data_IF_694256768176
#
_entry.id   IF_694256768176
#
_cell.length_a   1.000
_cell.length_b   1.000
_cell.length_c   1.000
_cell.angle_alpha   90.00
_cell.angle_beta   90.00
_cell.angle_gamma   90.00
#
_symmetry.space_group_name_H-M   'P 1'
#
loop_
_entity.id
_entity.type
_entity.pdbx_description
1 polymer ?
#
# COMPACT_ATOMS: atom_id res chain seq x y z
N UNK A 1 -15.06 40.96 -60.06
CA UNK A 1 -15.97 40.25 -58.73
C UNK A 1 -15.68 38.65 -58.64
N UNK A 2 -14.73 39.08 -58.21
CA UNK A 2 -13.79 37.13 -58.14
C UNK A 2 -13.54 37.23 -56.29
N UNK A 3 -14.31 36.28 -55.96
CA UNK A 3 -14.18 35.27 -55.09
C UNK A 3 -13.19 34.97 -54.15
N UNK A 4 -12.54 35.80 -53.03
CA UNK A 4 -11.37 35.19 -52.43
C UNK A 4 -11.64 33.71 -51.25
N UNK A 5 -11.30 32.93 -51.34
CA UNK A 5 -11.57 31.72 -50.57
C UNK A 5 -10.63 31.75 -49.71
N UNK A 6 -10.85 31.80 -48.52
CA UNK A 6 -10.05 32.04 -46.77
C UNK A 6 -9.78 30.56 -46.40
N UNK A 7 -8.77 29.77 -46.80
CA UNK A 7 -8.44 28.82 -46.36
C UNK A 7 -7.69 28.55 -45.19
N UNK A 8 -8.46 28.70 -43.86
CA UNK A 8 -8.27 27.92 -42.66
C UNK A 8 -7.35 27.23 -42.06
N UNK A 9 -5.96 27.38 -42.08
CA UNK A 9 -4.77 26.43 -41.80
C UNK A 9 -5.45 25.81 -40.59
N UNK A 10 -5.75 24.50 -39.72
CA UNK A 10 -5.73 24.28 -38.54
C UNK A 10 -3.92 23.80 -38.41
N UNK A 11 -4.12 24.31 -37.13
CA UNK A 11 -1.92 24.12 -36.67
C UNK A 11 -2.56 22.72 -36.15
N UNK A 12 -1.51 22.35 -37.20
CA UNK A 12 -0.82 20.64 -36.85
C UNK A 12 0.23 21.07 -35.34
N UNK A 13 -0.81 20.11 -34.65
CA UNK A 13 0.36 19.70 -33.31
C UNK A 13 1.64 18.96 -33.82
N UNK A 14 2.39 19.89 -33.31
CA UNK A 14 3.99 19.04 -33.81
C UNK A 14 3.92 18.10 -32.34
N UNK A 15 4.34 17.06 -32.75
CA UNK A 15 4.91 16.41 -32.94
C UNK A 15 6.29 16.06 -32.36
N UNK A 16 6.68 16.07 -31.18
CA UNK A 16 8.21 15.47 -30.95
C UNK A 16 9.15 15.13 -31.61
N UNK A 17 9.76 14.80 -32.02
CA UNK A 17 10.44 13.35 -32.66
C UNK A 17 10.89 12.71 -31.46
N UNK A 18 10.49 11.25 -32.13
CA UNK A 18 10.07 9.93 -31.19
C UNK A 18 11.49 9.73 -30.54
N UNK A 19 11.76 10.32 -29.25
CA UNK A 19 12.72 9.93 -28.74
C UNK A 19 12.77 8.12 -28.39
N UNK A 20 14.79 7.86 -29.13
CA UNK A 20 14.66 6.43 -29.17
C UNK A 20 16.35 6.14 -28.13
N UNK A 21 15.94 5.32 -26.86
CA UNK A 21 17.14 4.96 -26.18
C UNK A 21 17.30 3.09 -26.00
N UNK A 22 18.39 2.91 -26.06
CA UNK A 22 19.23 1.28 -25.84
C UNK A 22 19.30 1.10 -24.86
N UNK A 23 18.79 0.28 -23.77
CA UNK A 23 19.21 -0.39 -22.29
C UNK A 23 20.29 -1.90 -23.19
N UNK A 24 21.28 -2.04 -22.66
CA UNK A 24 21.91 -3.24 -22.24
C UNK A 24 22.46 -3.64 -21.33
N UNK A 25 21.31 -4.90 -21.37
CA UNK A 25 21.67 -5.99 -19.71
C UNK A 25 23.11 -6.92 -19.37
N UNK A 26 23.56 -6.92 -18.65
CA UNK A 26 25.32 -7.62 -18.73
C UNK A 26 24.70 -9.12 -18.61
N UNK A 27 23.74 -9.87 -17.69
CA UNK A 27 23.30 -11.32 -17.69
C UNK A 27 22.49 -11.64 -18.29
N UNK A 28 22.39 -12.18 -18.99
CA UNK A 28 21.64 -13.14 -20.06
C UNK A 28 20.29 -14.13 -19.33
N UNK A 29 21.17 -14.52 -18.35
CA UNK A 29 19.92 -15.46 -17.85
C UNK A 29 19.13 -15.04 -17.19
N UNK A 30 18.86 -13.35 -16.96
CA UNK A 30 17.91 -12.65 -16.10
C UNK A 30 17.11 -12.14 -16.76
N UNK A 31 17.38 -12.24 -18.67
CA UNK A 31 16.38 -11.81 -19.71
C UNK A 31 15.14 -12.28 -19.91
N UNK A 32 14.85 -13.52 -19.85
CA UNK A 32 13.81 -14.26 -19.93
C UNK A 32 12.73 -14.34 -18.68
N UNK A 33 13.59 -13.53 -17.55
CA UNK A 33 12.79 -13.67 -16.56
C UNK A 33 12.05 -11.88 -16.46
N UNK A 34 12.88 -11.47 -17.14
CA UNK A 34 12.38 -9.84 -17.47
C UNK A 34 11.78 -9.40 -18.19
N UNK A 35 11.71 -10.53 -19.32
CA UNK A 35 10.76 -10.22 -20.55
C UNK A 35 9.44 -10.82 -19.97
N UNK A 36 9.34 -11.91 -19.06
CA UNK A 36 8.31 -12.97 -18.72
C UNK A 36 7.79 -13.71 -20.01
N UNK A 37 7.21 -14.36 -19.96
CA UNK A 37 6.87 -15.23 -21.29
C UNK A 37 6.14 -15.16 -21.95
N UNK A 38 6.52 -15.05 -23.18
CA UNK A 38 5.87 -14.19 -24.56
C UNK A 38 5.67 -13.17 -24.24
N UNK A 39 7.65 -12.34 -24.05
CA UNK A 39 7.46 -11.00 -23.86
C UNK A 39 6.25 -10.40 -23.01
N UNK A 40 5.30 -10.85 -22.04
CA UNK A 40 4.35 -10.35 -21.64
C UNK A 40 4.20 -8.98 -20.90
N UNK A 41 5.78 -9.00 -20.34
CA UNK A 41 6.26 -7.96 -18.74
C UNK A 41 6.24 -6.32 -20.13
N UNK A 42 7.28 -6.99 -21.05
CA UNK A 42 7.25 -5.53 -21.98
C UNK A 42 5.54 -4.80 -23.06
N UNK A 43 4.88 -6.29 -23.45
CA UNK A 43 3.64 -5.38 -23.92
C UNK A 43 2.86 -4.83 -22.97
N UNK A 44 3.10 -5.19 -21.43
CA UNK A 44 2.15 -4.49 -20.55
C UNK A 44 2.92 -3.06 -20.42
N UNK A 45 4.44 -2.84 -20.31
CA UNK A 45 5.13 -1.79 -20.09
C UNK A 45 4.61 -0.60 -21.30
N UNK A 46 4.21 -1.50 -22.78
CA UNK A 46 3.96 -0.81 -23.63
C UNK A 46 2.20 -0.11 -23.92
N UNK A 47 1.36 -0.85 -23.30
CA UNK A 47 0.29 -0.94 -23.01
C UNK A 47 0.28 0.40 -22.09
N UNK A 48 0.84 0.49 -21.09
CA UNK A 48 0.66 1.41 -20.03
C UNK A 48 1.44 2.48 -20.32
N UNK A 49 2.70 2.76 -20.71
CA UNK A 49 2.99 3.94 -21.58
C UNK A 49 2.93 4.66 -22.72
N UNK A 50 2.81 3.68 -23.35
CA UNK A 50 2.56 4.32 -24.77
C UNK A 50 3.74 4.04 -25.55
N UNK A 51 4.74 3.41 -25.44
CA UNK A 51 6.49 3.23 -26.07
C UNK A 51 6.28 2.27 -26.75
N UNK A 52 7.31 2.13 -27.25
CA UNK A 52 7.46 0.67 -28.65
C UNK A 52 9.00 -0.18 -27.71
N UNK A 53 8.93 -1.30 -27.62
CA UNK A 53 9.77 -2.31 -27.19
C UNK A 53 9.97 -2.95 -28.10
N UNK A 54 11.58 -2.87 -27.86
CA UNK A 54 12.50 -4.33 -29.49
C UNK A 54 13.04 -4.56 -28.98
N UNK A 55 12.97 -6.52 -28.34
CA UNK A 55 14.20 -6.68 -27.71
C UNK A 55 15.11 -7.24 -28.90
N UNK A 56 16.70 -7.82 -28.71
CA UNK A 56 17.22 -8.10 -29.78
C UNK A 56 18.94 -8.38 -28.97
N UNK A 57 18.79 -9.94 -28.53
CA UNK A 57 19.77 -9.93 -27.69
C UNK A 57 19.83 -9.46 -26.40
N UNK A 58 20.73 -8.95 -26.05
CA UNK A 58 20.74 -8.54 -24.25
C UNK A 58 20.44 -7.05 -24.60
N UNK A 59 19.73 -6.12 -25.81
CA UNK A 59 19.66 -4.99 -25.83
C UNK A 59 17.73 -4.59 -26.23
N UNK A 60 17.25 -3.99 -25.48
CA UNK A 60 16.04 -3.65 -25.45
C UNK A 60 15.95 -1.85 -25.87
N UNK A 61 15.62 -1.73 -27.31
CA UNK A 61 15.26 -0.56 -27.95
C UNK A 61 13.48 -0.11 -27.06
N UNK A 62 13.84 1.00 -26.58
CA UNK A 62 12.75 1.88 -26.26
C UNK A 62 12.42 2.73 -27.21
N UNK A 63 11.58 3.27 -27.61
CA UNK A 63 11.25 4.04 -28.86
C UNK A 63 9.17 5.31 -28.72
N UNK A 64 9.69 6.45 -28.55
CA UNK A 64 8.37 6.94 -27.56
C UNK A 64 8.62 8.56 -27.47
N UNK A 65 7.18 8.94 -26.63
CA UNK A 65 7.61 10.65 -26.06
C UNK A 65 8.63 10.23 -25.17
N UNK A 66 9.57 11.70 -25.54
CA UNK A 66 10.55 11.59 -23.93
C UNK A 66 10.51 11.09 -22.77
N UNK A 67 9.53 11.87 -22.00
CA UNK A 67 9.12 11.19 -20.36
C UNK A 67 8.61 9.88 -20.36
N UNK A 68 8.12 9.36 -21.52
CA UNK A 68 7.62 7.84 -21.08
C UNK A 68 8.72 7.04 -21.64
N UNK A 69 9.62 7.49 -22.31
CA UNK A 69 10.76 6.76 -22.56
C UNK A 69 11.82 6.66 -21.42
N UNK A 70 11.84 7.77 -20.76
CA UNK A 70 12.30 7.95 -19.53
C UNK A 70 11.81 6.90 -18.11
N UNK A 71 10.46 6.56 -18.02
CA UNK A 71 9.79 6.00 -17.50
C UNK A 71 10.07 4.66 -17.49
N UNK A 72 10.00 4.43 -19.12
CA UNK A 72 9.99 2.88 -19.67
C UNK A 72 11.53 2.27 -19.08
N UNK A 73 12.42 3.20 -19.19
CA UNK A 73 13.77 3.03 -18.92
C UNK A 73 14.20 2.46 -17.31
N UNK A 74 13.96 3.40 -16.53
CA UNK A 74 13.72 3.59 -15.07
C UNK A 74 12.77 2.29 -14.45
N UNK A 75 11.73 1.72 -14.71
CA UNK A 75 10.74 0.63 -14.86
C UNK A 75 11.80 -0.95 -15.22
N UNK A 76 12.27 -0.70 -16.33
CA UNK A 76 13.35 -1.65 -16.50
C UNK A 76 14.50 -2.01 -15.90
N UNK A 77 15.54 -0.81 -15.71
CA UNK A 77 16.07 -0.99 -14.85
C UNK A 77 16.01 -1.66 -13.20
N UNK A 78 14.72 -0.61 -12.64
CA UNK A 78 13.78 -1.34 -11.83
C UNK A 78 13.34 -3.05 -11.65
N UNK A 79 13.81 -3.05 -12.66
CA UNK A 79 12.81 -4.46 -12.60
C UNK A 79 14.17 -5.60 -12.51
N UNK A 80 15.23 -5.00 -13.33
CA UNK A 80 16.16 -5.73 -13.44
C UNK A 80 16.96 -5.80 -12.48
N UNK A 81 17.50 -4.67 -11.80
CA UNK A 81 17.86 -5.29 -10.35
C UNK A 81 17.25 -5.78 -8.95
N UNK A 82 15.73 -5.68 -9.48
CA UNK A 82 15.22 -6.80 -8.39
C UNK A 82 15.30 -8.17 -8.50
N UNK A 83 15.56 -8.37 -9.97
CA UNK A 83 15.99 -10.04 -10.13
C UNK A 83 17.65 -10.16 -9.70
N UNK A 84 18.25 -9.49 -10.19
CA UNK A 84 19.99 -9.32 -9.62
C UNK A 84 19.90 -9.52 -8.43
N UNK A 85 18.98 -9.42 -7.02
CA UNK A 85 18.79 -9.95 -5.78
C UNK A 85 18.04 -10.86 -5.92
N UNK A 86 17.82 -12.14 -6.89
CA UNK A 86 17.14 -13.13 -6.43
C UNK A 86 15.93 -12.78 -6.87
N UNK A 87 15.24 -11.77 -6.64
CA UNK A 87 13.57 -11.62 -6.55
C UNK A 87 12.53 -11.99 -8.07
N UNK A 88 11.65 -12.56 -7.32
CA UNK A 88 10.40 -13.20 -8.77
C UNK A 88 10.00 -12.16 -9.30
N UNK A 89 9.98 -11.53 -10.61
CA UNK A 89 9.05 -10.62 -11.01
C UNK A 89 8.08 -11.38 -11.98
N UNK A 90 6.38 -10.74 -11.60
CA UNK A 90 4.97 -10.81 -11.90
C UNK A 90 4.48 -9.39 -12.82
N UNK A 91 3.26 -9.57 -12.90
CA UNK A 91 2.50 -8.43 -14.02
C UNK A 91 2.67 -7.78 -12.56
N UNK A 92 1.84 -7.69 -11.62
CA UNK A 92 1.75 -6.73 -10.11
C UNK A 92 2.92 -6.18 -10.11
N UNK A 93 4.34 -6.78 -9.78
CA UNK A 93 5.61 -6.32 -9.69
C UNK A 93 5.79 -4.77 -11.39
N UNK A 94 5.85 -5.37 -11.87
CA UNK A 94 5.59 -4.31 -13.50
C UNK A 94 4.79 -3.37 -12.86
N UNK A 95 3.67 -3.16 -12.95
CA UNK A 95 2.45 -2.18 -12.83
C UNK A 95 2.80 -1.40 -11.68
N UNK A 96 3.93 -2.10 -10.36
CA UNK A 96 4.29 -0.91 -9.29
C UNK A 96 5.63 -0.52 -9.90
N UNK A 97 6.78 -1.23 -10.46
CA UNK A 97 7.60 -0.19 -11.16
C UNK A 97 6.78 0.62 -12.62
N UNK A 98 5.91 0.29 -13.07
CA UNK A 98 5.15 1.43 -13.82
C UNK A 98 4.83 2.66 -12.81
N UNK A 99 4.06 2.51 -12.01
CA UNK A 99 3.29 3.62 -10.90
C UNK A 99 4.54 4.80 -10.40
N UNK A 100 5.25 3.99 -9.76
CA UNK A 100 6.58 4.88 -9.10
C UNK A 100 7.64 5.11 -10.04
N UNK A 101 7.59 5.23 -11.66
CA UNK A 101 8.01 5.58 -12.81
C UNK A 101 7.18 6.49 -13.09
N UNK A 102 6.09 6.85 -12.63
CA UNK A 102 4.93 7.95 -13.24
C UNK A 102 5.71 9.39 -13.31
N UNK A 103 6.15 9.70 -14.36
CA UNK A 103 6.91 11.58 -14.48
C UNK A 103 5.73 12.30 -14.01
N UNK A 104 4.25 12.25 -13.46
CA UNK A 104 3.68 12.81 -12.60
C UNK A 104 3.49 12.77 -11.44
N UNK A 105 4.14 11.88 -11.02
CA UNK A 105 4.39 11.31 -9.51
C UNK A 105 5.36 11.84 -8.61
N UNK A 106 5.12 12.21 -7.86
CA UNK A 106 6.24 12.92 -7.22
C UNK A 106 7.68 12.43 -7.13
N UNK A 107 8.94 13.17 -7.29
CA UNK A 107 10.22 12.53 -8.25
C UNK A 107 11.21 12.27 -7.30
N UNK A 108 10.77 12.01 -5.59
CA UNK A 108 11.82 12.49 -4.47
C UNK A 108 12.47 11.63 -4.36
N UNK A 109 12.26 9.78 -4.90
CA UNK A 109 13.19 8.56 -4.61
C UNK A 109 14.17 8.07 -5.79
N UNK A 110 15.21 7.71 -6.04
CA UNK A 110 15.54 6.84 -7.20
C UNK A 110 14.86 5.47 -6.87
N UNK A 111 14.62 4.79 -7.98
CA UNK A 111 13.88 3.87 -7.60
C UNK A 111 14.91 2.71 -7.59
N UNK A 112 16.38 2.36 -7.43
CA UNK A 112 17.54 1.93 -6.91
C UNK A 112 17.19 1.55 -5.69
N UNK A 113 17.39 2.55 -4.60
CA UNK A 113 16.82 2.60 -2.78
C UNK A 113 15.91 2.13 -2.67
N UNK A 114 14.73 1.54 -3.55
CA UNK A 114 13.15 1.53 -2.72
C UNK A 114 13.78 0.59 -1.12
N UNK A 115 13.01 1.35 -0.08
CA UNK A 115 13.11 0.30 1.14
C UNK A 115 12.28 -0.47 0.46
N UNK A 116 12.60 -2.09 1.37
CA UNK A 116 11.49 -3.39 1.45
C UNK A 116 12.01 -4.23 2.50
N UNK A 117 10.85 -4.68 3.07
CA UNK A 117 10.64 -5.12 3.87
C UNK A 117 10.75 -6.80 3.63
N UNK A 118 11.75 -7.08 4.68
CA UNK A 118 12.12 -8.81 4.44
C UNK A 118 11.28 -9.43 4.88
N UNK A 119 10.53 -10.67 4.44
CA UNK A 119 9.66 -11.81 5.11
C UNK A 119 10.04 -12.45 4.69
N UNK A 120 9.91 -13.85 5.78
CA UNK A 120 10.57 -15.38 5.23
C UNK A 120 9.78 -16.00 4.17
N UNK A 121 8.86 -15.20 3.53
CA UNK A 121 8.05 -15.79 2.28
C UNK A 121 8.92 -14.80 0.96
N UNK A 122 9.11 -13.66 1.82
CA UNK A 122 9.83 -13.14 0.43
C UNK A 122 10.02 -11.55 0.75
N UNK A 123 10.22 -10.76 -0.01
CA UNK A 123 10.56 -9.26 -0.25
C UNK A 123 9.30 -8.78 -0.59
N UNK A 124 8.89 -7.77 0.24
CA UNK A 124 7.62 -6.95 0.28
C UNK A 124 8.06 -5.38 0.07
N UNK A 125 8.14 -4.91 -1.18
CA UNK A 125 8.47 -3.55 -1.45
C UNK A 125 6.98 -2.56 -1.88
N UNK A 126 7.10 -1.60 -1.64
CA UNK A 126 6.47 -0.05 -2.01
C UNK A 126 5.68 -0.52 -3.53
N UNK A 127 4.12 -0.20 -3.90
CA UNK A 127 4.11 -0.65 -4.75
C UNK A 127 2.99 1.00 -5.45
N UNK A 128 3.32 2.17 -4.34
CA UNK A 128 3.55 3.51 -5.12
C UNK A 128 4.14 4.17 -3.93
N UNK A 129 4.24 5.61 -4.55
CA UNK A 129 5.01 6.57 -3.41
C UNK A 129 4.56 6.59 -2.59
N UNK A 130 3.33 6.33 -1.87
CA UNK A 130 3.12 6.53 -0.62
C UNK A 130 3.01 5.91 0.16
N UNK A 131 3.21 4.66 -0.39
CA UNK A 131 4.01 2.85 -0.10
C UNK A 131 5.22 3.47 1.15
N UNK A 132 6.31 3.99 -0.46
CA UNK A 132 7.99 3.99 -0.12
C UNK A 132 7.49 4.88 1.46
N UNK A 133 7.03 6.21 1.35
CA UNK A 133 7.53 7.05 2.41
C UNK A 133 6.63 6.46 3.80
N UNK A 134 5.97 5.17 3.44
CA UNK A 134 5.11 5.00 4.92
C UNK A 134 6.30 3.82 5.57
N UNK A 135 6.69 3.04 4.26
CA UNK A 135 7.59 2.14 4.73
C UNK A 135 8.93 2.69 5.80
N UNK A 136 9.14 3.84 5.13
CA UNK A 136 10.07 5.09 5.95
C UNK A 136 10.13 5.28 6.92
N UNK A 137 8.65 5.44 7.32
CA UNK A 137 8.33 6.08 8.28
C UNK A 137 8.00 4.94 9.68
N UNK A 138 7.93 4.01 9.15
CA UNK A 138 7.75 2.80 9.76
C UNK A 138 9.30 2.15 10.33
N UNK A 139 10.12 2.35 9.38
CA UNK A 139 11.30 2.06 10.03
C UNK A 139 12.09 2.97 11.50
N UNK A 140 11.54 4.25 10.80
CA UNK A 140 12.66 5.49 11.97
C UNK A 140 11.30 6.15 13.00
N UNK A 141 10.32 5.93 12.46
CA UNK A 141 9.27 6.17 13.81
C UNK A 141 8.96 5.18 15.05
N UNK A 142 9.01 5.85 16.54
CA UNK A 142 8.31 4.72 17.50
C UNK A 142 6.48 4.74 17.40
N UNK A 143 5.90 5.20 16.82
CA UNK A 143 4.38 5.54 16.33
C UNK A 143 4.38 6.25 15.37
N UNK A 144 3.44 5.29 14.04
CA UNK A 144 3.25 5.89 13.49
C UNK A 144 1.70 5.85 12.91
N UNK A 145 0.95 7.13 12.24
CA UNK A 145 -0.46 7.33 11.76
C UNK A 145 -0.47 6.91 10.56
N UNK A 146 -1.06 5.93 9.73
CA UNK A 146 -1.17 5.46 8.68
C UNK A 146 -2.89 6.10 7.95
N UNK A 147 -3.33 6.81 7.38
CA UNK A 147 -4.27 7.60 6.52
C UNK A 147 -4.68 6.74 5.63
N UNK A 148 -5.79 7.01 5.17
CA UNK A 148 -6.41 7.06 3.79
C UNK A 148 -7.01 5.80 3.44
N UNK A 149 -7.48 5.49 2.01
CA UNK A 149 -8.47 4.93 1.37
C UNK A 149 -8.43 3.19 1.45
N UNK A 150 -9.59 2.06 1.61
CA UNK A 150 -9.09 1.01 1.65
C UNK A 150 -8.46 0.39 0.81
N UNK A 151 -7.16 -0.29 0.52
CA UNK A 151 -6.62 -0.89 -0.67
C UNK A 151 -5.39 -0.27 -0.49
N UNK A 152 -4.88 0.82 -0.13
CA UNK A 152 -3.76 1.11 -0.11
C UNK A 152 -2.71 0.90 0.57
N UNK A 153 -2.87 -0.19 1.04
CA UNK A 153 -1.90 -1.28 2.03
C UNK A 153 -1.43 -0.59 3.42
N UNK A 154 -2.15 0.15 4.24
CA UNK A 154 -1.94 0.40 4.96
C UNK A 154 -1.18 -0.32 6.46
N UNK A 155 -2.52 -1.18 6.71
CA UNK A 155 -2.69 -2.94 7.67
C UNK A 155 -1.57 -3.77 6.97
N UNK A 156 -1.49 -4.08 5.66
CA UNK A 156 -0.63 -4.96 5.18
C UNK A 156 1.11 -4.87 5.19
N UNK A 157 1.37 -3.34 5.29
CA UNK A 157 2.62 -2.84 5.24
C UNK A 157 3.05 -2.85 6.59
N UNK A 158 1.86 -2.62 7.34
CA UNK A 158 2.28 -2.69 8.85
C UNK A 158 2.23 -3.91 9.48
N UNK A 159 1.72 -4.98 9.10
CA UNK A 159 1.97 -5.89 9.27
C UNK A 159 3.12 -6.90 8.83
N UNK A 160 3.62 -6.65 7.65
CA UNK A 160 4.94 -7.37 7.34
C UNK A 160 6.00 -6.60 7.93
N UNK A 161 5.99 -5.18 8.22
CA UNK A 161 7.29 -4.63 9.48
C UNK A 161 7.60 -5.02 10.65
N UNK A 162 6.09 -5.80 11.04
CA UNK A 162 5.84 -6.14 12.29
C UNK A 162 6.66 -7.93 12.43
N UNK A 163 6.29 -8.45 11.32
CA UNK A 163 6.72 -9.94 10.98
C UNK A 163 8.80 -9.66 11.00
N UNK A 164 8.96 -8.50 10.00
CA UNK A 164 10.09 -8.39 9.72
C UNK A 164 10.83 -8.22 11.18
N UNK A 165 10.00 -7.67 12.01
CA UNK A 165 11.27 -6.85 13.21
C UNK A 165 11.10 -8.51 13.91
N UNK A 166 9.71 -8.75 14.63
CA UNK A 166 10.10 -10.17 15.64
C UNK A 166 10.85 -11.30 14.97
N UNK A 167 10.72 -11.93 13.09
CA UNK A 167 12.05 -12.56 13.13
C UNK A 167 13.14 -11.94 12.85
N UNK A 168 13.16 -10.81 12.79
CA UNK A 168 14.92 -10.10 13.15
C UNK A 168 15.20 -10.26 14.86
N UNK A 169 14.38 -10.59 15.67
CA UNK A 169 14.32 -9.96 17.28
C UNK A 169 14.74 -8.81 17.97
N UNK A 170 13.95 -8.13 16.73
CA UNK A 170 13.92 -6.89 16.97
C UNK A 170 12.59 -5.98 18.03
N UNK A 171 11.39 -7.24 18.06
CA UNK A 171 10.48 -7.41 19.55
C UNK A 171 9.95 -8.48 19.68
N UNK A 172 9.94 -8.52 20.94
CA UNK A 172 9.32 -9.91 21.24
C UNK A 172 8.06 -10.63 20.75
N UNK A 173 7.20 -9.52 20.47
CA UNK A 173 6.21 -10.37 20.12
C UNK A 173 5.33 -8.71 19.08
N UNK A 174 4.06 -10.07 17.94
CA UNK A 174 3.35 -8.64 18.01
C UNK A 174 2.04 -8.70 18.17
N UNK A 175 1.35 -7.61 18.96
CA UNK A 175 -0.04 -7.73 18.96
C UNK A 175 -0.99 -6.82 17.78
N UNK A 176 -2.03 -7.23 17.36
CA UNK A 176 -3.03 -7.09 16.47
C UNK A 176 -4.60 -6.90 16.79
N UNK A 177 -4.72 -5.30 17.21
CA UNK A 177 -6.56 -5.04 17.64
C UNK A 177 -6.98 -4.50 16.40
N UNK A 178 -7.97 -4.51 17.06
CA UNK A 178 -9.42 -3.82 16.04
C UNK A 178 -10.65 -3.55 16.93
N UNK A 179 -10.90 -2.17 17.06
CA UNK A 179 -12.09 -2.17 17.39
C UNK A 179 -13.29 -2.72 17.09
N UNK A 180 -14.15 -3.43 17.54
CA UNK A 180 -15.15 -4.21 17.73
C UNK A 180 -16.15 -3.05 17.56
N UNK A 181 -16.81 -2.79 16.29
CA UNK A 181 -17.52 -2.50 16.00
C UNK A 181 -19.10 -2.85 15.48
N UNK A 182 -19.65 -2.39 16.09
CA UNK A 182 -21.01 -3.34 15.74
C UNK A 182 -22.22 -2.40 14.69
N UNK A 183 -21.51 -2.75 13.11
CA UNK A 183 -21.99 -2.66 11.84
C UNK A 183 -23.42 -2.54 11.66
N UNK A 184 -24.35 -2.32 12.79
CA UNK A 184 -26.11 -2.40 12.84
C UNK A 184 -26.32 -3.78 13.26
N UNK A 185 -25.79 -4.51 13.67
CA UNK A 185 -25.91 -5.78 14.25
C UNK A 185 -25.33 -5.93 15.67
N UNK A 186 -26.06 -5.86 16.79
CA UNK A 186 -25.36 -5.81 17.90
C UNK A 186 -24.59 -7.44 17.99
N UNK A 187 -23.59 -6.96 18.61
CA UNK A 187 -22.57 -8.57 19.00
C UNK A 187 -23.11 -9.42 20.10
N UNK A 188 -24.56 -8.95 20.41
CA UNK A 188 -25.38 -9.43 21.38
C UNK A 188 -26.79 -10.84 20.70
N UNK A 189 -26.59 -10.76 19.38
CA UNK A 189 -27.17 -11.59 18.51
C UNK A 189 -26.18 -12.97 17.82
N UNK A 190 -25.27 -12.98 18.11
CA UNK A 190 -24.45 -14.00 17.51
C UNK A 190 -24.03 -14.97 18.26
N UNK A 191 -24.29 -15.96 18.02
CA UNK A 191 -24.23 -17.34 19.30
C UNK A 191 -22.85 -17.53 19.55
N UNK A 192 -21.88 -18.22 20.49
CA UNK A 192 -20.70 -18.12 20.83
C UNK A 192 -20.25 -17.08 21.74
N UNK A 193 -18.71 -17.67 22.21
CA UNK A 193 -18.25 -16.72 23.21
C UNK A 193 -17.81 -15.07 22.40
N UNK A 194 -17.06 -14.22 23.45
CA UNK A 194 -17.17 -12.92 23.31
C UNK A 194 -15.63 -13.16 22.04
N UNK A 195 -14.70 -14.48 21.94
CA UNK A 195 -13.87 -14.54 20.90
C UNK A 195 -14.27 -15.08 19.48
N UNK A 196 -15.22 -15.77 19.80
CA UNK A 196 -16.34 -16.38 18.20
C UNK A 196 -16.37 -15.58 17.76
N UNK A 197 -17.33 -14.53 18.19
CA UNK A 197 -17.77 -13.22 17.88
C UNK A 197 -17.35 -12.43 17.34
N UNK A 198 -15.78 -11.99 17.51
CA UNK A 198 -14.99 -11.05 17.21
C UNK A 198 -13.90 -11.49 15.98
N UNK A 199 -14.07 -12.76 16.06
CA UNK A 199 -13.08 -14.04 14.93
C UNK A 199 -12.88 -13.18 13.20
N UNK A 200 -14.57 -13.40 12.81
CA UNK A 200 -14.50 -12.48 11.66
C UNK A 200 -14.31 -11.41 11.14
N UNK A 201 -14.05 -10.09 11.94
CA UNK A 201 -13.88 -9.02 11.97
C UNK A 201 -12.07 -8.59 12.26
N UNK A 202 -11.46 -10.02 12.28
CA UNK A 202 -9.89 -10.21 12.22
C UNK A 202 -9.38 -11.33 11.64
N UNK A 203 -10.25 -11.51 10.47
CA UNK A 203 -9.90 -12.46 9.73
C UNK A 203 -8.70 -11.79 8.36
N UNK A 204 -8.50 -10.44 8.20
CA UNK A 204 -7.65 -9.63 7.13
C UNK A 204 -6.54 -9.43 7.98
N UNK A 205 -6.38 -9.60 9.32
CA UNK A 205 -5.36 -9.74 9.97
C UNK A 205 -4.48 -10.73 10.28
N UNK A 206 -5.51 -12.21 9.89
CA UNK A 206 -4.92 -13.20 9.82
C UNK A 206 -4.44 -13.79 8.27
N UNK A 207 -4.85 -13.42 7.36
CA UNK A 207 -4.50 -13.20 5.88
C UNK A 207 -3.36 -12.33 5.81
N UNK A 208 -3.53 -11.52 6.46
CA UNK A 208 -1.85 -10.69 6.39
C UNK A 208 -0.94 -11.35 6.62
N UNK A 209 -1.22 -12.04 7.87
CA UNK A 209 -0.03 -13.05 8.69
C UNK A 209 0.66 -13.92 7.81
N UNK A 210 -0.43 -14.82 7.19
CA UNK A 210 -0.92 -15.69 6.25
C UNK A 210 -0.24 -15.87 5.46
N UNK A 211 0.11 -14.57 4.57
CA UNK A 211 1.05 -14.00 3.35
C UNK A 211 2.70 -13.58 3.91
N UNK A 212 2.65 -13.30 5.15
CA UNK A 212 4.13 -13.48 5.45
C UNK A 212 5.05 -14.76 6.01
N UNK A 213 4.16 -14.88 6.76
CA UNK A 213 4.90 -16.72 7.86
C UNK A 213 3.67 -17.62 6.84
N UNK A 214 4.94 -19.00 7.20
CA UNK A 214 4.32 -20.27 7.01
C UNK A 214 3.32 -20.46 7.83
N UNK A 215 2.16 -21.01 7.62
CA UNK A 215 1.22 -21.57 8.24
C UNK A 215 1.30 -21.93 9.57
N UNK A 216 2.29 -23.00 9.47
CA UNK A 216 2.99 -23.94 10.42
C UNK A 216 3.73 -22.77 11.49
N UNK A 217 4.15 -22.05 11.12
CA UNK A 217 5.03 -21.00 12.54
C UNK A 217 4.06 -20.10 12.66
N UNK A 218 3.20 -19.40 11.83
CA UNK A 218 2.31 -18.57 12.37
C UNK A 218 1.41 -19.41 13.46
N UNK A 219 0.80 -20.63 13.37
CA UNK A 219 0.04 -21.19 14.42
C UNK A 219 1.42 -21.72 16.22
N UNK A 220 2.23 -21.61 15.77
CA UNK A 220 2.68 -21.67 16.79
C UNK A 220 3.37 -20.85 17.52
N UNK A 221 3.66 -19.87 16.88
CA UNK A 221 3.77 -18.51 17.23
C UNK A 221 2.80 -17.95 18.35
N UNK A 222 1.71 -18.68 17.45
CA UNK A 222 0.23 -17.77 18.11
C UNK A 222 0.00 -18.37 19.44
N UNK A 223 0.64 -19.75 19.83
CA UNK A 223 0.40 -20.58 20.70
C UNK A 223 0.70 -20.33 21.66
N UNK A 224 2.32 -19.62 21.31
CA UNK A 224 3.17 -19.54 22.72
C UNK A 224 3.47 -18.06 23.00
N UNK A 225 2.37 -17.17 22.20
CA UNK A 225 1.75 -15.82 22.42
C UNK A 225 2.92 -15.04 22.07
N UNK A 226 3.76 -15.34 21.29
CA UNK A 226 4.83 -14.16 20.22
C UNK A 226 3.61 -13.52 19.42
N UNK A 227 2.51 -14.22 18.87
CA UNK A 227 1.73 -12.86 18.38
C UNK A 227 0.34 -13.41 18.62
N UNK A 228 -0.31 -12.62 18.98
CA UNK A 228 -1.82 -12.59 20.14
C UNK A 228 -2.34 -10.90 18.93
N UNK A 229 -4.02 -11.77 18.97
CA UNK A 229 -4.79 -11.06 18.25
C UNK A 229 -6.07 -10.64 18.90
N UNK A 230 -6.58 -9.61 19.28
CA UNK A 230 -7.45 -9.47 20.70
C UNK A 230 -7.99 -7.83 20.16
N UNK A 231 -9.31 -7.88 20.62
CA UNK A 231 -10.20 -6.82 20.36
C UNK A 231 -9.73 -5.66 20.93
N UNK A 232 -9.64 -4.03 21.37
CA UNK A 232 -9.00 -3.17 21.60
C UNK A 232 -9.81 -3.03 22.86
N UNK A 233 -10.55 -3.98 23.55
CA UNK A 233 -11.04 -3.97 25.03
C UNK A 233 -10.38 -4.56 25.77
N UNK A 234 -9.46 -5.69 25.04
CA UNK A 234 -8.62 -6.58 25.48
C UNK A 234 -7.19 -5.69 26.45
N UNK A 235 -6.95 -4.34 25.77
CA UNK A 235 -6.07 -3.78 25.71
C UNK A 235 -5.62 -3.10 27.06
N UNK A 236 -6.98 -2.44 27.65
CA UNK A 236 -7.00 -2.14 29.11
C UNK A 236 -6.63 -2.55 30.27
N UNK A 237 -5.15 -1.76 30.67
CA UNK A 237 -4.99 -2.28 32.10
C UNK A 237 -3.27 -2.96 32.15
N UNK A 238 -3.46 -3.16 30.67
CA UNK A 238 -2.05 -3.82 29.66
C UNK A 238 -0.45 -2.46 30.06
N UNK A 239 1.00 -3.38 29.82
CA UNK A 239 1.39 -2.45 29.37
C UNK A 239 2.27 -3.22 28.62
N UNK A 240 2.61 -2.33 27.05
CA UNK A 240 2.80 -3.32 26.08
C UNK A 240 4.57 -2.71 25.69
N UNK A 241 5.44 -3.92 26.45
CA UNK A 241 7.20 -3.32 26.30
C UNK A 241 7.28 -4.63 25.09
N UNK A 242 8.52 -3.83 24.50
CA UNK A 242 9.16 -4.89 23.64
C UNK A 242 8.15 -5.35 22.23
N UNK A 243 7.19 -4.75 21.76
CA UNK A 243 5.68 -5.30 21.06
C UNK A 243 6.02 -4.56 19.52
N UNK A 244 5.82 -4.67 18.86
CA UNK A 244 5.11 -4.68 17.52
C UNK A 244 3.18 -4.52 18.00
N UNK A 245 2.94 -3.09 18.29
CA UNK A 245 1.19 -3.25 18.32
C UNK A 245 0.80 -2.43 16.94
N UNK A 246 -0.46 -3.10 16.33
CA UNK A 246 -0.98 -2.61 15.60
C UNK A 246 -2.73 -2.39 16.13
N UNK A 247 -2.99 -1.07 15.83
CA UNK A 247 -4.42 -1.25 15.41
C UNK A 247 -5.45 -0.69 14.85
N UNK A 248 -5.86 -1.98 13.93
CA UNK A 248 -6.45 -1.33 12.50
C UNK A 248 -7.94 -0.91 12.60
N UNK A 249 -8.23 -0.48 11.64
CA UNK A 249 -9.83 0.14 11.90
C UNK A 249 -10.07 1.61 12.64
N UNK A 250 -8.98 1.79 12.87
CA UNK A 250 -8.68 2.98 13.74
C UNK A 250 -9.79 4.12 14.22
N UNK A 251 -10.22 4.54 13.28
CA UNK A 251 -11.67 5.97 12.59
C UNK A 251 -12.76 5.29 13.42
N UNK A 252 -12.71 4.10 14.12
CA UNK A 252 -14.27 3.61 14.52
C UNK A 252 -13.66 3.23 16.03
N UNK A 253 -12.77 3.79 16.75
CA UNK A 253 -12.58 3.77 18.32
C UNK A 253 -12.99 5.64 19.14
N UNK A 254 -13.76 5.45 19.96
CA UNK A 254 -14.17 6.93 20.42
C UNK A 254 -12.51 7.80 21.00
N UNK A 255 -12.37 8.55 20.95
CA UNK A 255 -11.34 9.43 21.45
C UNK A 255 -10.73 8.53 23.29
N UNK A 256 -11.57 8.19 24.26
CA UNK A 256 -11.45 7.08 25.41
C UNK A 256 -10.53 6.12 25.13
N UNK A 257 -11.24 5.49 24.35
CA UNK A 257 -10.79 4.20 24.03
C UNK A 257 -9.34 4.76 22.87
N UNK A 258 -9.09 5.68 21.96
CA UNK A 258 -7.57 5.81 21.37
C UNK A 258 -6.61 6.24 22.58
N UNK A 259 -7.10 7.10 23.45
CA UNK A 259 -6.23 7.13 24.59
C UNK A 259 -5.74 5.92 25.33
N UNK A 260 -6.65 5.48 25.78
CA UNK A 260 -6.70 4.16 26.53
C UNK A 260 -5.49 3.76 26.18
N UNK A 261 -5.79 3.08 24.82
CA UNK A 261 -4.72 2.40 23.58
C UNK A 261 -3.15 2.86 23.52
N UNK A 262 -3.63 4.41 23.54
CA UNK A 262 -2.28 4.85 23.00
C UNK A 262 -0.76 4.85 24.29
N UNK A 263 -1.54 5.16 25.27
CA UNK A 263 -1.14 4.78 26.53
C UNK A 263 -0.94 3.38 27.46
N UNK A 264 -1.11 2.68 26.51
CA UNK A 264 -0.23 0.93 26.64
C UNK A 264 0.88 0.96 25.89
N UNK A 265 1.52 1.72 25.56
CA UNK A 265 3.31 1.59 24.89
C UNK A 265 4.21 1.86 25.83
N UNK A 266 5.13 0.44 25.73
CA UNK A 266 5.74 0.25 27.03
C UNK A 266 7.40 0.33 26.53
N UNK A 267 8.88 0.07 27.00
CA UNK A 267 9.71 0.30 26.65
C UNK A 267 9.94 -0.68 25.18
N UNK A 268 10.74 -0.06 23.92
CA UNK A 268 11.38 -0.82 23.11
C UNK A 268 9.80 -1.51 22.04
N UNK A 269 8.98 -1.00 22.40
CA UNK A 269 7.34 -0.93 21.70
C UNK A 269 7.17 0.16 20.44
N UNK A 270 6.95 -0.35 19.27
CA UNK A 270 6.45 0.27 18.09
C UNK A 270 5.09 -0.13 18.10
N UNK A 271 4.28 1.07 17.83
CA UNK A 271 3.06 1.57 17.40
C UNK A 271 2.64 1.70 15.89
N UNK A 272 1.75 1.20 15.50
CA UNK A 272 0.93 1.51 13.97
C UNK A 272 -0.45 1.59 14.33
N UNK A 273 -0.96 2.73 13.66
CA UNK A 273 -2.64 3.35 14.18
C UNK A 273 -3.20 3.64 12.50
N UNK A 274 -3.83 2.33 11.98
CA UNK A 274 -4.24 2.43 10.41
C UNK A 274 -5.59 2.73 10.72
N UNK A 275 -6.24 3.32 9.63
CA UNK A 275 -7.50 4.29 9.89
C UNK A 275 -7.77 5.03 8.19
N UNK A 276 -9.44 4.61 7.91
CA UNK A 276 -9.95 5.81 7.15
C UNK A 276 -10.94 6.61 7.74
N UNK A 277 -10.54 8.25 7.95
CA UNK A 277 -11.36 9.43 8.15
C UNK A 277 -12.75 8.95 7.49
N UNK A 278 -13.07 8.88 6.28
CA UNK A 278 -13.85 8.37 5.41
C UNK A 278 -15.20 7.62 5.36
N UNK A 279 -14.31 6.36 6.51
CA UNK A 279 -15.07 5.52 7.05
C UNK A 279 -15.74 5.15 8.24
N UNK A 280 -16.43 6.08 9.14
CA UNK A 280 -16.29 6.21 10.61
C UNK A 280 -18.10 5.99 10.68
N UNK A 281 -17.90 4.47 11.33
CA UNK A 281 -19.15 4.24 11.79
C UNK A 281 -19.78 4.14 12.84
N UNK A 282 -18.76 5.12 13.79
CA UNK A 282 -19.53 5.16 15.23
C UNK A 282 -21.54 6.07 15.33
N UNK A 283 -21.64 6.02 16.16
CA UNK A 283 -22.90 6.37 16.35
C UNK A 283 -23.20 7.82 15.80
N UNK A 284 -23.67 8.48 15.36
CA UNK A 284 -24.16 9.66 14.88
C UNK A 284 -23.76 11.29 16.10
N UNK A 285 -22.75 11.59 15.56
CA UNK A 285 -22.55 12.70 16.96
C UNK A 285 -21.40 12.08 17.37
N UNK A 286 -20.63 10.92 17.81
CA UNK A 286 -19.75 10.59 18.00
C UNK A 286 -18.18 10.87 17.61
N UNK A 287 -17.42 11.79 17.78
CA UNK A 287 -16.04 11.89 17.34
C UNK A 287 -15.42 10.87 17.34
N UNK A 288 -14.92 10.61 16.36
CA UNK A 288 -13.61 9.40 15.51
C UNK A 288 -12.47 9.65 16.83
N UNK A 289 -12.04 8.94 17.53
CA UNK A 289 -10.59 8.73 17.84
C UNK A 289 -9.51 8.71 17.50
N UNK A 290 -9.53 8.29 16.41
CA UNK A 290 -8.37 8.80 15.08
C UNK A 290 -8.35 10.22 14.78
N UNK A 291 -9.47 10.65 14.79
CA UNK A 291 -9.40 12.56 14.24
C UNK A 291 -9.01 13.07 15.53
N UNK A 292 -9.20 12.91 16.82
CA UNK A 292 -8.95 13.69 17.77
C UNK A 292 -7.42 13.58 18.23
N UNK A 293 -7.03 12.02 18.06
CA UNK A 293 -5.76 11.76 18.41
C UNK A 293 -4.96 12.80 17.13
N UNK A 294 -5.31 12.88 16.19
CA UNK A 294 -4.29 13.18 15.08
C UNK A 294 -4.11 14.79 15.30
N UNK A 295 -5.18 15.32 15.64
CA UNK A 295 -5.25 16.80 16.07
C UNK A 295 -4.37 17.05 17.63
N UNK A 296 -5.09 16.03 18.57
CA UNK A 296 -4.15 16.58 20.02
C UNK A 296 -2.56 16.14 19.99
N UNK A 297 -2.17 15.21 18.60
CA UNK A 297 -0.80 14.77 19.12
C UNK A 297 0.16 15.30 17.92
N UNK A 298 -0.30 16.36 16.54
CA UNK A 298 0.35 17.36 16.13
C UNK A 298 1.56 18.12 16.45
N UNK A 299 2.54 17.45 15.92
CA UNK A 299 3.81 18.21 16.61
C UNK A 299 4.70 17.02 17.43
N UNK A 300 3.79 15.84 18.25
CA UNK A 300 5.15 15.16 19.16
C UNK A 300 5.74 15.01 18.78
N UNK A 301 7.32 14.53 18.96
CA UNK A 301 8.17 14.66 18.59
C UNK A 301 8.16 12.59 18.37
N UNK A 302 9.14 11.44 17.73
CA UNK A 302 8.52 10.52 17.61
C UNK A 302 7.21 9.42 16.72
N UNK A 303 6.82 10.80 16.71
CA UNK A 303 5.32 10.34 15.74
C UNK A 303 5.56 10.63 14.29
N UNK A 304 5.13 9.42 13.51
CA UNK A 304 4.90 9.21 12.16
C UNK A 304 3.91 9.65 11.23
N UNK A 305 3.34 10.18 10.39
CA UNK A 305 1.93 10.72 9.73
C UNK A 305 1.90 9.93 8.29
N UNK A 306 1.62 9.03 7.80
CA UNK A 306 1.46 8.59 6.43
C UNK A 306 0.27 9.34 5.90
N UNK A 307 0.21 9.70 4.95
CA UNK A 307 -1.41 9.97 4.23
C UNK A 307 -1.68 9.13 3.23
N UNK A 308 -2.21 8.69 2.59
CA UNK A 308 -2.76 7.55 0.92
C UNK A 308 -3.59 8.75 0.73
N UNK A 309 -3.60 8.52 -0.78
CA UNK A 309 -4.59 8.97 -1.66
C UNK A 309 -5.16 7.76 -2.34
N UNK A 310 -6.12 8.25 -3.87
CA UNK A 310 -6.36 7.16 -4.34
C UNK A 310 -5.70 6.63 -5.69
N UNK A 311 -4.28 7.56 -5.56
CA UNK A 311 -3.29 6.81 -6.37
C UNK A 311 -2.30 6.07 -6.12
N UNK A 312 -2.89 6.03 -4.35
CA UNK A 312 -1.71 4.48 -3.80
C UNK A 312 -2.72 3.35 -3.56
N UNK A 313 -3.81 2.91 -3.90
CA UNK A 313 -4.64 2.26 -4.34
C UNK A 313 -3.94 1.38 -5.17
N UNK A 314 -4.07 -0.12 -4.72
CA UNK A 314 -3.26 -1.21 -5.40
C UNK A 314 -4.49 -2.21 -5.24
N UNK A 315 -5.28 -2.38 -6.21
CA UNK A 315 -6.60 -2.97 -6.91
C UNK A 315 -6.55 -3.80 -7.88
N UNK A 316 -7.13 -4.84 -7.73
CA UNK A 316 -6.94 -5.23 -9.33
C UNK A 316 -7.99 -4.08 -10.32
N UNK A 317 -7.69 -4.03 -11.49
CA UNK A 317 -8.22 -3.04 -12.49
C UNK A 317 -9.86 -3.02 -12.33
N UNK A 318 -10.07 -4.28 -12.58
CA UNK A 318 -11.63 -5.15 -12.84
C UNK A 318 -12.58 -4.05 -11.23
N UNK A 319 -11.86 -3.96 -10.11
CA UNK A 319 -11.96 -3.14 -8.97
C UNK A 319 -12.24 -2.10 -8.92
N UNK A 320 -11.03 -1.45 -9.83
CA UNK A 320 -10.96 0.03 -9.78
C UNK A 320 -12.10 0.38 -10.80
N UNK A 321 -12.53 -0.34 -11.88
CA UNK A 321 -13.92 -0.09 -12.21
C UNK A 321 -15.21 0.29 -12.25
N UNK A 322 -15.29 -0.96 -11.31
CA UNK A 322 -16.62 -0.51 -10.48
C UNK A 322 -16.82 0.17 -9.41
N UNK A 323 -15.59 0.85 -8.59
CA UNK A 323 -16.09 1.74 -7.66
C UNK A 323 -16.05 3.05 -8.22
N UNK A 324 -15.18 2.91 -9.21
CA UNK A 324 -15.83 4.34 -10.57
C UNK A 324 -17.22 4.47 -11.05
N UNK A 325 -17.36 3.45 -11.55
CA UNK A 325 -18.89 3.08 -11.78
C UNK A 325 -20.26 3.69 -10.27
N UNK A 326 -19.87 2.88 -9.48
CA UNK A 326 -20.74 2.97 -8.07
C UNK A 326 -20.90 4.77 -7.38
N UNK A 327 -19.07 5.47 -8.11
CA UNK A 327 -19.23 6.98 -7.53
C UNK A 327 -20.02 7.63 -8.43
N UNK A 328 -19.76 7.48 -9.68
CA UNK A 328 -20.32 8.08 -10.66
C UNK A 328 -21.89 8.29 -10.00
N UNK A 329 -22.22 7.14 -10.12
CA UNK A 329 -23.95 6.64 -10.29
C UNK A 329 -23.97 7.33 -8.64
N UNK A 330 -23.66 7.56 -7.42
CA UNK A 330 -24.01 8.44 -6.48
C UNK A 330 -23.43 9.85 -6.76
N UNK A 331 -22.71 10.73 -7.78
CA UNK A 331 -23.08 11.70 -7.62
C UNK A 331 -24.15 12.40 -8.68
N UNK A 332 -24.50 11.34 -9.26
CA UNK A 332 -25.11 12.06 -10.33
C UNK A 332 -26.85 12.01 -9.00
N UNK A 333 -26.80 10.93 -8.38
CA UNK A 333 -28.07 10.86 -7.46
C UNK A 333 -28.00 11.76 -6.18
N UNK A 334 -26.92 12.87 -6.06
CA UNK A 334 -27.09 14.15 -5.58
C UNK A 334 -27.18 14.96 -6.25
N UNK A 335 -26.99 15.15 -7.80
CA UNK A 335 -27.28 16.40 -8.35
C UNK A 335 -28.43 16.45 -8.21
N UNK A 336 -29.32 15.67 -8.78
CA UNK A 336 -30.83 15.10 -8.87
C UNK A 336 -31.94 15.61 -8.04
N UNK A 337 -31.23 15.28 -6.77
CA UNK A 337 -31.89 15.67 -5.44
C UNK A 337 -30.99 17.26 -4.07
N UNK A 338 -30.34 17.83 -4.72
CA UNK A 338 -30.13 19.27 -4.01
C UNK A 338 -30.51 20.08 -5.59
#
# INVERSE_FOLDING_TARGET
MSQILNVSATPSATKNPPHALTLTFENNALLPLLLGDHDRHLARIEQRLGVRLACRGNRIAISGPAPQVSAAEAALAALYRQLERGEFIDGPKVDAALRLTDPTADPRLPLSDLPAIRTRKGAIGPRSAGQTGYIDLLARHEMVFALGPAGTGKTYLAVAQAVAMLTSGKVDRIVLSRPAVEAGERLGFLPGDMKEKVDPYLRPLYDALNDMLPGDQLTKRMAIGEIEIAPLAFMRGRTLAHAFVILDEAQNTTPVQMKMFLTRMGEGTRMVITGDLTQIDLPAGTRSGLADALDTLEGVSGIGVARFNNSDVVRHPLVGRIVEAYDQRQAAARERHG
#
